data_IF_666594671442
#
_entry.id   IF_666594671442
#
_cell.length_a   1.000
_cell.length_b   1.000
_cell.length_c   1.000
_cell.angle_alpha   90.00
_cell.angle_beta   90.00
_cell.angle_gamma   90.00
#
_symmetry.space_group_name_H-M   'P 1'
#
loop_
_entity.id
_entity.type
_entity.pdbx_description
1 polymer ?
#
# COMPACT_ATOMS: atom_id res chain seq x y z
N UNK A 1 0.41 6.99 -17.04
CA UNK A 1 2.05 7.28 -16.82
C UNK A 1 3.10 7.39 -17.61
N UNK A 2 2.28 7.55 -19.16
CA UNK A 2 3.52 7.80 -20.21
C UNK A 2 4.73 6.94 -20.07
N UNK A 3 4.52 5.91 -19.44
CA UNK A 3 5.73 4.68 -19.06
C UNK A 3 6.56 4.44 -20.57
N UNK A 4 7.61 4.39 -20.49
CA UNK A 4 8.17 3.81 -21.30
C UNK A 4 9.11 2.43 -21.13
N UNK A 5 8.88 1.34 -22.08
CA UNK A 5 9.49 -0.03 -21.87
C UNK A 5 10.88 0.12 -21.25
N UNK A 6 10.94 -0.67 -20.26
CA UNK A 6 12.34 -1.00 -19.21
C UNK A 6 12.83 0.81 -18.55
N UNK A 7 11.24 1.38 -18.31
CA UNK A 7 11.11 2.21 -17.06
C UNK A 7 11.56 1.68 -15.53
N UNK A 8 12.31 2.33 -15.09
CA UNK A 8 12.59 1.76 -13.86
C UNK A 8 11.09 1.58 -12.63
N UNK A 9 10.63 0.59 -11.63
CA UNK A 9 9.54 0.62 -11.00
C UNK A 9 9.80 1.94 -9.78
N UNK A 10 10.78 1.88 -9.42
CA UNK A 10 11.16 3.07 -8.37
C UNK A 10 10.79 4.78 -9.14
N UNK A 11 10.81 4.86 -10.27
CA UNK A 11 10.76 5.75 -11.00
C UNK A 11 9.19 6.88 -10.96
N UNK A 12 8.41 5.60 -10.89
CA UNK A 12 7.04 5.50 -11.15
C UNK A 12 6.35 6.43 -10.30
N UNK A 13 6.06 7.00 -9.70
CA UNK A 13 5.19 8.42 -9.51
C UNK A 13 4.03 7.65 -9.62
N UNK A 14 3.36 6.97 -8.31
CA UNK A 14 2.35 6.53 -7.46
C UNK A 14 0.90 7.53 -6.96
N UNK A 15 -0.03 7.15 -7.82
CA UNK A 15 -0.98 8.62 -6.88
C UNK A 15 -1.71 7.75 -5.66
N UNK A 16 -1.96 6.55 -5.96
CA UNK A 16 -2.76 5.89 -5.31
C UNK A 16 -2.44 4.04 -5.12
N UNK A 17 -2.59 3.85 -3.62
CA UNK A 17 -2.42 2.25 -3.29
C UNK A 17 -3.36 1.68 -2.99
N UNK A 18 -3.73 0.33 -3.19
CA UNK A 18 -4.76 -0.24 -2.82
C UNK A 18 -4.54 -1.56 -2.01
N UNK A 19 -4.30 -1.85 -1.33
CA UNK A 19 -3.98 -2.93 -0.75
C UNK A 19 -4.89 -4.09 0.33
N UNK A 20 -5.24 -5.02 -0.65
CA UNK A 20 -6.48 -6.07 -0.14
C UNK A 20 -5.85 -7.27 -0.16
N UNK A 21 -6.00 -8.18 1.20
CA UNK A 21 -5.32 -9.01 1.74
C UNK A 21 -6.77 -10.44 1.23
N UNK A 22 -6.15 -11.43 0.74
CA UNK A 22 -7.03 -12.21 0.18
C UNK A 22 -6.94 -13.60 1.87
N UNK A 23 -8.32 -13.18 1.97
CA UNK A 23 -8.70 -14.58 2.90
C UNK A 23 -7.76 -14.70 4.52
N UNK A 24 -6.81 -14.34 4.76
CA UNK A 24 -6.37 -14.50 5.74
C UNK A 24 -5.21 -13.69 5.93
N UNK A 25 -5.18 -12.52 6.01
CA UNK A 25 -4.41 -11.25 6.48
C UNK A 25 -3.46 -11.80 7.64
N UNK A 26 -2.36 -12.31 8.23
CA UNK A 26 -2.21 -11.83 9.33
C UNK A 26 -2.03 -10.36 10.12
N UNK A 27 -2.95 -10.57 11.31
CA UNK A 27 -2.38 -8.98 11.97
C UNK A 27 -1.08 -8.24 11.63
N UNK A 28 -0.35 -8.74 11.43
CA UNK A 28 1.40 -8.38 11.54
C UNK A 28 1.49 -8.02 10.34
N UNK A 29 1.29 -8.52 8.86
CA UNK A 29 1.11 -8.00 7.43
C UNK A 29 -0.14 -6.46 7.22
N UNK A 30 -0.41 -6.66 8.33
CA UNK A 30 -1.68 -5.01 8.11
C UNK A 30 -1.22 -4.13 9.25
N UNK A 31 -0.17 -4.48 9.97
CA UNK A 31 0.09 -3.50 10.84
C UNK A 31 1.81 -3.06 9.94
N UNK A 32 2.17 -3.46 9.60
CA UNK A 32 3.06 -3.72 8.84
C UNK A 32 3.34 -2.45 7.25
N UNK A 33 2.21 -2.81 6.90
CA UNK A 33 1.86 -2.17 5.89
C UNK A 33 1.39 -0.64 6.34
N UNK A 34 0.53 -0.67 7.50
CA UNK A 34 -0.16 0.82 8.03
C UNK A 34 0.99 1.27 8.82
N UNK A 35 2.62 0.60 9.04
CA UNK A 35 3.59 1.79 9.91
C UNK A 35 4.15 2.33 8.05
N UNK A 36 4.30 1.16 7.62
CA UNK A 36 5.14 1.84 6.36
C UNK A 36 4.18 3.06 5.60
N UNK A 37 2.82 3.01 5.51
CA UNK A 37 1.96 3.86 4.83
C UNK A 37 2.23 5.30 6.05
N UNK A 38 2.16 5.07 7.68
CA UNK A 38 2.65 6.37 8.55
C UNK A 38 3.54 7.07 8.58
N UNK A 39 4.83 5.98 8.05
CA UNK A 39 6.32 6.28 7.82
C UNK A 39 6.17 6.88 6.79
N UNK A 40 5.86 7.11 5.84
CA UNK A 40 5.65 7.95 4.55
C UNK A 40 5.46 9.60 4.70
N UNK A 41 5.93 10.63 3.95
CA UNK A 41 5.94 12.00 4.12
C UNK A 41 4.12 12.03 4.42
N UNK A 42 4.13 12.95 5.53
CA UNK A 42 2.90 13.47 5.33
C UNK A 42 2.22 14.33 4.02
N UNK A 43 2.98 14.47 3.12
CA UNK A 43 3.06 15.44 2.05
C UNK A 43 3.53 15.02 0.74
N UNK A 44 3.57 13.20 0.68
CA UNK A 44 3.81 12.53 -0.52
C UNK A 44 2.14 12.16 -1.73
N UNK A 45 1.34 13.40 -1.46
CA UNK A 45 0.25 13.28 -2.23
C UNK A 45 -0.08 11.70 -2.85
N UNK A 46 -0.07 10.78 -1.91
CA UNK A 46 -0.44 9.53 -2.32
C UNK A 46 -1.60 8.86 -1.26
N UNK A 47 -3.08 9.03 -2.15
CA UNK A 47 -3.87 8.04 -1.03
C UNK A 47 -3.76 6.53 -0.87
N UNK A 48 -3.32 6.10 0.08
CA UNK A 48 -3.13 4.36 0.37
C UNK A 48 -4.49 4.17 1.47
N UNK A 49 -4.98 3.17 0.61
CA UNK A 49 -6.46 2.28 1.24
C UNK A 49 -6.04 1.04 1.55
N UNK A 50 -5.59 0.41 3.05
CA UNK A 50 -6.03 -0.60 3.31
C UNK A 50 -7.04 -0.98 3.46
N UNK A 51 -7.70 -2.44 2.78
CA UNK A 51 -8.86 -3.28 3.15
C UNK A 51 -8.25 -4.33 4.04
N UNK A 52 -8.89 -4.86 5.04
CA UNK A 52 -8.73 -5.63 6.22
C UNK A 52 -9.62 -6.81 5.40
N UNK A 53 -8.86 -7.74 5.75
CA UNK A 53 -9.94 -9.26 5.67
C UNK A 53 -11.02 -9.59 6.87
N UNK A 54 -11.61 -10.58 6.20
CA UNK A 54 -13.14 -10.57 6.59
C UNK A 54 -13.06 -11.45 8.57
N UNK A 55 -11.81 -11.57 8.73
CA UNK A 55 -11.42 -12.16 9.95
C UNK A 55 -11.28 -11.06 11.05
N UNK A 56 -11.67 -11.55 12.44
CA UNK A 56 -11.35 -10.28 13.26
C UNK A 56 -10.44 -9.98 13.50
N UNK A 57 -9.58 -8.99 13.35
CA UNK A 57 -8.36 -8.90 13.85
C UNK A 57 -7.73 -8.37 15.15
N UNK A 58 -7.50 -9.08 16.02
CA UNK A 58 -7.32 -9.11 17.45
C UNK A 58 -5.75 -8.74 17.47
#
# INVERSE_FOLDING_TARGET
>A
MGLTANTSMVEIKIDKVFISLSMNSHTEDLRSTAKSVLAARPDAGVVAIIVPGPGLIK
#
